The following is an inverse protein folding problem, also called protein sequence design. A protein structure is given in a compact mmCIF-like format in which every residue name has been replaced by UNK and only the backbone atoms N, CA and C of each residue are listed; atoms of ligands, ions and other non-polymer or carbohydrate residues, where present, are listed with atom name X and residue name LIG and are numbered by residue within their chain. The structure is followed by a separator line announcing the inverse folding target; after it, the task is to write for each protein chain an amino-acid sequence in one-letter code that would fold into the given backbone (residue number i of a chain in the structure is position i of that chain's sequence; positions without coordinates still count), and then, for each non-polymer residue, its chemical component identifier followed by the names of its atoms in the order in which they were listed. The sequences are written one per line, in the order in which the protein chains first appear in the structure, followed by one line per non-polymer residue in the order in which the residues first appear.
data_IF_270720892000
#
_entry.id   IF_270720892000
#
_cell.length_a   1.000
_cell.length_b   1.000
_cell.length_c   1.000
_cell.angle_alpha   90.00
_cell.angle_beta   90.00
_cell.angle_gamma   90.00
#
_symmetry.space_group_name_H-M   'P 1'
#
loop_
_entity.id
_entity.type
_entity.pdbx_description
1 polymer ?
#
# COMPACT_ATOMS: atom_id res chain seq x y z
N UNK A 1 39.07 32.59 50.34
CA UNK A 1 38.43 31.67 50.48
C UNK A 1 36.86 32.15 49.82
N UNK A 2 35.95 32.82 50.52
CA UNK A 2 35.03 33.57 50.01
C UNK A 2 34.67 34.24 48.80
N UNK A 3 35.55 34.94 47.78
CA UNK A 3 35.55 35.63 46.87
C UNK A 3 36.01 33.94 45.84
N UNK A 4 36.16 32.71 46.13
CA UNK A 4 37.15 31.78 45.22
C UNK A 4 35.48 31.36 44.95
N UNK A 5 34.50 31.12 45.97
CA UNK A 5 33.39 30.21 45.99
C UNK A 5 32.56 30.89 45.16
N UNK A 6 32.25 32.44 45.18
CA UNK A 6 31.65 32.73 44.55
C UNK A 6 31.82 33.21 43.37
N UNK A 7 33.09 32.72 42.69
CA UNK A 7 33.26 32.56 41.10
C UNK A 7 32.86 30.77 40.52
N UNK A 8 33.18 30.10 41.47
CA UNK A 8 32.72 29.00 41.32
C UNK A 8 31.30 28.54 40.97
N UNK A 9 30.70 29.31 41.99
CA UNK A 9 28.96 29.33 41.74
C UNK A 9 28.53 29.91 40.98
N UNK A 10 29.41 30.98 39.83
CA UNK A 10 29.02 31.52 38.58
C UNK A 10 28.87 30.81 37.37
N UNK A 11 29.86 29.92 37.43
CA UNK A 11 30.83 29.02 36.57
C UNK A 11 29.25 28.06 35.40
N UNK A 12 28.48 27.56 36.28
CA UNK A 12 27.42 26.48 35.90
C UNK A 12 26.34 27.18 35.44
N UNK A 13 26.29 28.73 35.41
CA UNK A 13 25.15 29.69 34.91
C UNK A 13 25.80 30.02 33.35
N UNK A 14 26.73 29.97 32.99
CA UNK A 14 27.34 30.46 31.96
C UNK A 14 27.28 29.37 30.27
N UNK A 15 26.83 27.95 30.77
CA UNK A 15 26.72 26.64 30.15
C UNK A 15 25.36 26.75 29.80
N UNK A 16 24.31 27.50 30.25
CA UNK A 16 22.93 27.21 29.37
C UNK A 16 22.64 27.77 28.01
N UNK A 17 23.81 29.05 27.76
CA UNK A 17 23.57 29.24 26.73
C UNK A 17 24.36 28.06 25.59
N UNK A 18 23.32 27.07 25.17
CA UNK A 18 23.95 26.29 23.98
C UNK A 18 22.42 27.03 22.94
N UNK A 19 23.30 27.65 22.46
CA UNK A 19 22.25 28.06 20.90
C UNK A 19 21.94 26.71 20.06
N UNK A 20 20.62 26.37 20.07
CA UNK A 20 20.69 25.46 18.84
C UNK A 20 20.45 26.29 17.78
N UNK A 21 21.59 26.02 17.02
CA UNK A 21 21.27 26.40 15.60
C UNK A 21 20.58 25.34 15.20
N UNK A 22 19.77 25.93 14.43
CA UNK A 22 18.70 24.77 13.59
C UNK A 22 19.53 24.72 12.13
N UNK A 23 19.87 23.84 12.07
CA UNK A 23 20.56 23.35 10.65
C UNK A 23 19.73 23.12 9.77
N UNK A 24 19.65 24.13 8.83
CA UNK A 24 18.78 24.13 7.59
C UNK A 24 19.75 23.49 6.71
N UNK A 25 19.90 22.45 6.70
CA UNK A 25 20.02 21.35 5.52
C UNK A 25 19.70 21.86 3.86
N UNK A 26 20.37 22.80 3.14
CA UNK A 26 19.71 22.90 2.27
C UNK A 26 19.76 21.98 0.95
N UNK A 27 18.96 20.70 1.02
CA UNK A 27 18.80 19.50 0.10
C UNK A 27 18.33 20.29 -1.17
N UNK A 28 19.26 19.99 -2.26
CA UNK A 28 18.52 20.44 -3.51
C UNK A 28 17.38 19.65 -4.04
N UNK A 29 16.41 20.63 -3.92
CA UNK A 29 14.87 20.38 -4.06
C UNK A 29 14.71 19.53 -5.81
N UNK A 30 14.80 18.56 -5.72
CA UNK A 30 14.06 17.44 -7.02
C UNK A 30 13.13 18.41 -7.33
N UNK A 31 12.65 18.30 -8.82
CA UNK A 31 11.78 18.58 -9.49
C UNK A 31 10.63 17.53 -9.06
N UNK A 32 9.35 18.06 -8.67
CA UNK A 32 8.14 16.74 -8.40
C UNK A 32 8.08 16.09 -9.79
N UNK A 33 8.07 15.04 -8.78
CA UNK A 33 7.81 13.77 -10.04
C UNK A 33 6.18 13.18 -10.09
N UNK A 34 5.69 13.18 -11.34
CA UNK A 34 3.58 12.37 -11.72
C UNK A 34 4.04 11.58 -10.54
N UNK A 35 3.40 10.83 -9.69
CA UNK A 35 3.11 9.63 -8.85
C UNK A 35 1.25 8.73 -9.44
N UNK A 36 1.74 7.52 -10.36
CA UNK A 36 0.74 7.01 -10.64
C UNK A 36 0.31 6.13 -9.84
N UNK A 37 -0.73 5.56 -9.12
CA UNK A 37 -1.68 4.80 -8.92
C UNK A 37 -2.85 4.20 -9.30
N UNK A 38 -2.94 2.96 -9.94
CA UNK A 38 -3.99 2.60 -10.35
C UNK A 38 -3.91 1.23 -10.46
N UNK A 39 -4.98 0.62 -10.60
CA UNK A 39 -5.08 -1.14 -10.63
C UNK A 39 -6.86 -1.32 -11.34
N UNK A 40 -6.63 -2.06 -12.35
CA UNK A 40 -7.75 -3.04 -12.48
C UNK A 40 -8.28 -4.32 -11.94
N UNK A 41 -9.05 -4.96 -11.97
CA UNK A 41 -9.63 -6.01 -11.42
C UNK A 41 -10.43 -6.38 -12.45
N UNK A 42 -11.03 -8.03 -12.62
CA UNK A 42 -12.01 -8.91 -12.76
C UNK A 42 -13.50 -8.39 -12.36
N UNK A 43 -13.56 -8.24 -10.51
CA UNK A 43 -14.45 -7.58 -10.29
C UNK A 43 -15.49 -6.33 -10.93
N UNK A 44 -16.64 -6.96 -11.02
CA UNK A 44 -17.51 -5.66 -12.03
C UNK A 44 -17.77 -4.54 -10.97
N UNK A 45 -16.97 -3.50 -11.63
CA UNK A 45 -17.28 -2.31 -10.45
C UNK A 45 -16.39 -0.91 -11.40
N UNK A 46 -16.48 0.43 -10.56
CA UNK A 46 -15.39 1.66 -11.11
C UNK A 46 -13.71 1.18 -10.76
N UNK A 47 -13.43 1.16 -11.39
CA UNK A 47 -11.44 0.95 -11.21
C UNK A 47 -10.87 2.45 -11.16
N UNK A 48 -10.24 3.16 -10.55
CA UNK A 48 -9.81 4.59 -10.07
C UNK A 48 -8.16 4.48 -10.79
N UNK A 49 -7.85 5.29 -10.90
CA UNK A 49 -6.72 5.87 -10.91
C UNK A 49 -5.96 7.27 -10.40
N UNK A 50 -5.08 7.26 -9.01
CA UNK A 50 -5.01 8.51 -8.90
C UNK A 50 -3.51 9.10 -9.32
N UNK A 51 -3.81 10.53 -9.57
CA UNK A 51 -2.87 11.07 -9.63
C UNK A 51 -2.32 12.28 -9.33
N UNK A 52 -1.10 12.51 -8.67
CA UNK A 52 -0.55 13.48 -7.85
C UNK A 52 1.21 13.64 -8.14
N UNK A 53 1.39 14.80 -7.70
CA UNK A 53 2.86 15.09 -7.91
C UNK A 53 3.42 14.49 -6.31
N UNK A 54 4.90 14.22 -6.35
CA UNK A 54 5.51 13.96 -4.76
C UNK A 54 5.92 15.41 -3.98
N UNK A 55 5.36 15.00 -2.92
CA UNK A 55 5.76 16.54 -2.06
C UNK A 55 6.85 16.44 -1.60
N UNK A 56 7.96 17.67 -1.17
CA UNK A 56 8.87 18.00 -0.23
C UNK A 56 9.29 17.32 0.69
N UNK A 57 9.79 16.23 1.01
CA UNK A 57 10.04 15.94 2.08
C UNK A 57 9.75 16.73 4.02
N UNK A 58 10.15 18.22 3.46
CA UNK A 58 9.24 18.96 4.39
C UNK A 58 8.09 19.98 3.89
N UNK A 59 7.67 19.31 2.91
CA UNK A 59 6.25 19.64 2.66
C UNK A 59 5.07 19.68 3.92
N UNK A 60 4.64 20.45 4.82
CA UNK A 60 3.47 20.23 5.27
C UNK A 60 2.21 20.25 5.03
N UNK A 61 2.00 20.78 3.74
CA UNK A 61 0.64 20.81 3.33
C UNK A 61 -0.30 19.37 3.02
N UNK A 62 -1.14 19.88 1.99
CA UNK A 62 -1.97 18.96 1.13
C UNK A 62 -1.28 18.43 -0.34
N UNK A 63 -1.22 17.37 -0.38
CA UNK A 63 -0.51 16.65 -1.78
C UNK A 63 -1.04 17.56 -2.81
N UNK A 64 -0.56 18.19 -4.01
CA UNK A 64 -0.69 18.06 -5.26
C UNK A 64 -1.35 17.51 -5.94
N UNK A 65 -2.92 17.38 -6.47
CA UNK A 65 -2.98 16.86 -7.34
C UNK A 65 -3.13 17.01 -8.65
N UNK A 66 -3.04 15.95 -9.63
CA UNK A 66 -2.75 15.86 -11.02
C UNK A 66 -4.17 16.49 -11.78
N UNK A 67 -4.25 17.17 -12.71
CA UNK A 67 -6.09 17.48 -12.85
C UNK A 67 -5.69 17.42 -14.32
N UNK A 68 -7.18 17.31 -15.48
CA UNK A 68 -7.03 17.39 -16.72
C UNK A 68 -6.16 16.20 -17.27
N UNK A 69 -5.66 15.51 -16.70
CA UNK A 69 -5.25 14.27 -17.08
C UNK A 69 -6.04 13.44 -18.40
N UNK A 70 -5.42 12.67 -19.16
CA UNK A 70 -6.41 11.57 -20.19
C UNK A 70 -5.55 10.75 -19.81
N UNK A 71 -6.16 9.65 -19.33
CA UNK A 71 -6.39 8.46 -18.49
C UNK A 71 -7.35 7.44 -19.52
N UNK A 72 -6.80 6.47 -19.61
CA UNK A 72 -7.21 5.03 -20.41
C UNK A 72 -6.15 3.95 -19.76
N UNK A 73 -6.65 2.57 -19.82
CA UNK A 73 -6.51 1.20 -19.67
C UNK A 73 -7.01 0.34 -20.92
N UNK A 74 -6.28 -0.34 -21.51
CA UNK A 74 -6.50 -1.04 -23.03
C UNK A 74 -6.23 -1.94 -23.09
N UNK A 75 -6.76 -3.52 -23.45
CA UNK A 75 -6.61 -4.87 -23.47
C UNK A 75 -5.89 -5.18 -24.81
N UNK A 76 -5.97 -4.10 -25.80
CA UNK A 76 -5.20 -4.36 -27.05
C UNK A 76 -6.24 -4.97 -27.97
N UNK A 77 -7.39 -4.62 -27.09
CA UNK A 77 -9.17 -4.51 -28.06
C UNK A 77 -10.38 -3.92 -27.45
N UNK A 78 -10.04 -4.02 -26.15
CA UNK A 78 -11.27 -2.65 -26.33
C UNK A 78 -10.05 -1.64 -25.63
N UNK A 79 -10.66 -0.48 -25.13
CA UNK A 79 -10.04 0.57 -24.17
C UNK A 79 -11.55 1.06 -23.27
N UNK A 80 -10.65 0.95 -21.86
CA UNK A 80 -11.49 1.84 -20.77
C UNK A 80 -10.72 2.98 -20.54
N UNK A 81 -11.40 3.98 -20.81
CA UNK A 81 -11.62 5.17 -20.90
C UNK A 81 -11.92 5.71 -19.21
N UNK A 82 -11.08 7.03 -18.50
CA UNK A 82 -11.50 7.10 -16.84
C UNK A 82 -11.68 8.31 -16.83
N UNK A 83 -12.68 9.14 -16.31
CA UNK A 83 -13.09 10.73 -15.64
C UNK A 83 -12.67 10.64 -14.77
N UNK A 84 -12.05 12.27 -14.89
CA UNK A 84 -11.64 12.85 -13.42
C UNK A 84 -13.16 13.03 -12.64
N UNK A 85 -12.96 13.16 -11.29
CA UNK A 85 -14.02 12.88 -10.45
C UNK A 85 -14.23 14.85 -10.32
N UNK A 86 -14.98 15.37 -10.50
CA UNK A 86 -15.36 16.73 -9.80
C UNK A 86 -15.18 17.16 -8.68
N UNK A 87 -15.34 16.32 -7.49
CA UNK A 87 -15.40 16.64 -6.38
C UNK A 87 -13.85 16.32 -5.75
N UNK A 88 -13.22 14.71 -5.57
CA UNK A 88 -11.86 14.70 -5.97
C UNK A 88 -10.80 14.51 -6.92
N UNK A 89 -10.35 15.91 -6.58
CA UNK A 89 -9.23 16.68 -7.51
C UNK A 89 -8.00 15.02 -7.71
N UNK A 90 -7.80 14.85 -9.12
CA UNK A 90 -7.09 14.14 -9.66
C UNK A 90 -7.09 12.27 -9.07
N UNK A 91 -8.64 12.69 -8.76
CA UNK A 91 -9.27 10.64 -8.78
C UNK A 91 -9.65 10.77 -10.06
N UNK A 92 -9.52 9.47 -11.01
CA UNK A 92 -9.88 9.27 -12.25
C UNK A 92 -10.77 8.23 -12.32
N UNK A 93 -12.00 7.86 -12.86
CA UNK A 93 -12.77 6.39 -12.72
C UNK A 93 -13.28 6.15 -13.70
N UNK A 94 -13.11 4.87 -13.85
CA UNK A 94 -13.96 4.02 -15.26
C UNK A 94 -15.52 3.53 -15.25
N UNK A 95 -16.21 4.00 -15.80
CA UNK A 95 -17.10 2.90 -15.98
C UNK A 95 -17.59 2.06 -15.38
N UNK A 96 -18.46 1.18 -14.67
CA UNK A 96 -18.66 0.09 -14.34
C UNK A 96 -18.48 -1.07 -15.31
N UNK A 97 -16.81 -1.83 -14.88
CA UNK A 97 -16.37 -2.77 -15.89
C UNK A 97 -15.58 -3.69 -15.54
N UNK A 98 -15.56 -5.47 -15.65
CA UNK A 98 -14.42 -6.09 -14.92
C UNK A 98 -13.48 -6.38 -16.30
N UNK A 99 -12.11 -6.58 -15.91
CA UNK A 99 -11.18 -7.12 -16.14
C UNK A 99 -11.25 -8.27 -16.78
N UNK A 100 -10.80 -8.67 -17.77
CA UNK A 100 -10.89 -10.24 -18.03
C UNK A 100 -9.31 -10.85 -18.13
N UNK A 101 -9.60 -12.21 -17.00
CA UNK A 101 -8.23 -13.06 -16.93
C UNK A 101 -7.21 -13.12 -18.00
N UNK A 102 -5.76 -13.55 -17.69
CA UNK A 102 -5.48 -13.95 -18.84
C UNK A 102 -5.32 -12.92 -19.91
N UNK A 103 -5.31 -11.46 -19.75
CA UNK A 103 -4.87 -10.08 -20.40
C UNK A 103 -4.16 -9.48 -19.98
N UNK A 104 -3.25 -8.97 -21.13
CA UNK A 104 -2.22 -7.51 -20.73
C UNK A 104 -2.62 -6.38 -20.82
N UNK A 105 -3.26 -5.79 -19.60
CA UNK A 105 -3.35 -4.58 -20.10
C UNK A 105 -2.36 -3.41 -19.66
N UNK A 106 -2.26 -2.11 -20.65
CA UNK A 106 -1.79 -1.12 -20.62
C UNK A 106 -2.39 -0.29 -19.86
N UNK A 107 -1.84 0.61 -18.99
CA UNK A 107 -1.72 1.89 -18.84
C UNK A 107 -1.91 2.87 -19.58
N UNK A 108 -2.44 3.82 -19.92
CA UNK A 108 -1.94 5.19 -20.75
C UNK A 108 -2.53 6.75 -19.66
N UNK A 109 -1.20 7.25 -19.78
CA UNK A 109 -1.90 8.88 -19.12
C UNK A 109 -0.93 9.91 -20.01
N UNK A 110 -1.66 10.86 -20.02
CA UNK A 110 -1.36 12.03 -21.06
C UNK A 110 -1.54 13.01 -19.72
N UNK A 111 -0.43 13.23 -19.20
CA UNK A 111 -0.25 14.39 -17.95
C UNK A 111 -0.52 16.19 -18.83
N UNK A 112 -1.10 17.35 -18.84
CA UNK A 112 -1.08 18.48 -19.39
C UNK A 112 0.15 18.79 -18.81
N UNK A 113 1.50 19.17 -19.94
CA UNK A 113 2.63 19.72 -19.26
C UNK A 113 2.95 20.87 -20.84
N UNK A 114 2.51 22.16 -20.20
CA UNK A 114 2.95 23.56 -21.47
C UNK A 114 4.62 23.30 -21.87
N UNK A 115 5.47 22.35 -21.33
CA UNK A 115 6.82 22.52 -21.23
C UNK A 115 7.09 21.12 -23.22
N UNK A 116 6.57 20.36 -23.23
CA UNK A 116 6.48 19.65 -23.90
C UNK A 116 5.88 20.14 -25.40
N UNK A 117 6.50 18.97 -26.27
CA UNK A 117 6.33 19.63 -27.61
C UNK A 117 4.65 19.61 -27.86
N UNK A 118 4.35 18.91 -27.75
CA UNK A 118 2.51 18.31 -27.93
C UNK A 118 1.61 18.54 -26.68
N UNK A 119 2.31 19.64 -25.65
CA UNK A 119 1.50 20.00 -24.48
C UNK A 119 1.01 18.75 -23.74
N UNK A 120 1.68 17.61 -23.57
CA UNK A 120 1.45 16.32 -22.74
C UNK A 120 2.84 15.60 -22.74
N UNK A 121 2.89 15.74 -21.08
CA UNK A 121 4.02 14.31 -20.62
C UNK A 121 2.88 12.84 -20.42
N UNK A 122 3.68 12.15 -22.09
CA UNK A 122 3.03 10.95 -22.06
C UNK A 122 3.70 9.45 -20.72
N UNK A 123 3.07 8.58 -20.40
CA UNK A 123 3.34 7.79 -19.46
C UNK A 123 2.28 6.32 -19.68
N UNK A 124 3.19 5.75 -19.43
CA UNK A 124 2.79 3.99 -19.55
C UNK A 124 2.82 3.14 -18.44
N UNK A 125 1.87 2.23 -17.94
CA UNK A 125 2.24 1.24 -17.95
C UNK A 125 1.56 -0.19 -18.06
N UNK A 126 2.16 -1.50 -17.65
CA UNK A 126 1.96 -2.68 -18.20
C UNK A 126 1.89 -3.70 -17.01
N UNK A 127 0.81 -4.58 -16.55
CA UNK A 127 0.24 -5.64 -16.19
C UNK A 127 -0.57 -6.88 -16.54
N UNK A 128 0.00 -7.79 -16.30
CA UNK A 128 -0.74 -9.29 -17.06
C UNK A 128 -1.71 -9.21 -15.89
N UNK A 129 -2.87 -9.63 -16.11
CA UNK A 129 -4.05 -10.31 -14.93
C UNK A 129 -4.23 -11.55 -15.04
N UNK A 130 -3.37 -12.31 -14.30
CA UNK A 130 -3.56 -13.69 -14.05
C UNK A 130 -4.42 -14.18 -14.08
N UNK A 131 -4.84 -15.43 -14.39
CA UNK A 131 -6.21 -16.60 -13.68
C UNK A 131 -5.52 -17.31 -12.75
N UNK A 132 -5.35 -17.22 -11.47
CA UNK A 132 -4.84 -17.59 -10.51
C UNK A 132 -5.27 -17.84 -8.55
N UNK A 133 -6.56 -17.03 -8.85
CA UNK A 133 -7.66 -17.21 -7.81
C UNK A 133 -8.60 -18.18 -8.18
N UNK A 134 -8.59 -19.37 -7.84
CA UNK A 134 -9.77 -19.82 -8.59
C UNK A 134 -10.88 -20.14 -7.64
N UNK A 135 -10.22 -20.34 -6.36
CA UNK A 135 -11.73 -20.16 -5.21
C UNK A 135 -10.92 -19.87 -3.52
N UNK A 136 -11.50 -18.85 -2.74
CA UNK A 136 -11.15 -19.48 -1.39
C UNK A 136 -12.50 -19.86 -1.11
N UNK A 137 -12.65 -20.92 -0.17
CA UNK A 137 -13.20 -21.80 0.24
C UNK A 137 -14.03 -21.19 1.07
N UNK A 138 -13.27 -20.78 1.86
CA UNK A 138 -13.98 -20.14 3.30
C UNK A 138 -13.08 -19.09 3.70
N UNK A 139 -13.27 -18.38 4.93
CA UNK A 139 -12.31 -17.89 5.86
C UNK A 139 -13.19 -17.93 6.96
N UNK A 140 -12.26 -18.05 8.29
CA UNK A 140 -12.37 -17.90 9.66
C UNK A 140 -11.81 -17.27 10.36
N UNK A 141 -12.30 -17.07 11.55
CA UNK A 141 -12.02 -16.05 12.40
C UNK A 141 -11.23 -16.91 13.85
N UNK A 142 -10.07 -16.79 14.31
CA UNK A 142 -9.72 -17.60 15.58
C UNK A 142 -9.14 -16.76 16.53
N UNK A 143 -8.93 -17.07 17.99
CA UNK A 143 -8.26 -16.49 18.55
C UNK A 143 -6.56 -17.21 18.39
N UNK A 144 -5.98 -16.38 18.15
CA UNK A 144 -4.33 -16.35 18.00
C UNK A 144 -4.15 -17.01 19.53
N UNK A 145 -3.56 -18.23 19.76
CA UNK A 145 -2.97 -18.81 20.61
C UNK A 145 -1.25 -18.75 20.23
N UNK A 146 -0.46 -18.04 21.31
CA UNK A 146 1.06 -17.37 21.00
C UNK A 146 1.60 -18.62 20.71
N UNK A 147 2.91 -18.52 20.91
CA UNK A 147 3.87 -20.13 20.33
C UNK A 147 3.70 -21.10 21.33
N UNK A 148 2.99 -21.21 22.30
CA UNK A 148 2.85 -22.29 23.20
C UNK A 148 0.90 -22.85 23.09
N UNK A 149 0.47 -22.28 22.19
CA UNK A 149 -0.67 -23.00 21.75
C UNK A 149 -1.48 -22.96 22.78
N UNK A 150 -1.58 -22.50 24.27
CA UNK A 150 -2.14 -22.64 25.31
C UNK A 150 -2.75 -21.37 25.83
N UNK A 151 -2.19 -20.24 25.24
CA UNK A 151 -2.87 -18.89 26.29
C UNK A 151 -2.80 -17.49 24.55
N UNK A 152 -4.12 -17.21 24.90
CA UNK A 152 -4.57 -16.05 23.86
C UNK A 152 -3.45 -15.08 23.41
N UNK A 153 -2.97 -14.24 22.40
CA UNK A 153 -1.98 -13.28 22.34
C UNK A 153 -2.79 -11.83 23.00
N UNK A 154 -2.10 -10.98 23.93
CA UNK A 154 -2.75 -9.88 24.05
C UNK A 154 -1.71 -8.90 23.24
N UNK A 155 -2.81 -8.19 23.36
CA UNK A 155 -1.67 -6.97 22.67
C UNK A 155 -2.34 -5.30 23.26
N UNK A 156 -1.74 -4.86 23.71
CA UNK A 156 -2.30 -3.61 24.47
C UNK A 156 -3.50 -3.77 25.37
N UNK A 157 -3.36 -4.78 26.35
CA UNK A 157 -4.31 -5.57 27.06
C UNK A 157 -5.90 -6.17 26.47
N UNK A 158 -5.69 -6.50 25.22
CA UNK A 158 -6.95 -6.76 24.40
C UNK A 158 -6.06 -8.07 23.46
N UNK A 159 -7.00 -9.25 23.69
CA UNK A 159 -6.98 -10.51 22.80
C UNK A 159 -6.94 -9.92 21.58
N UNK A 160 -6.28 -11.16 20.60
CA UNK A 160 -5.67 -10.80 19.23
C UNK A 160 -7.07 -12.08 18.90
N UNK A 161 -7.73 -12.02 17.36
CA UNK A 161 -8.35 -12.96 16.86
C UNK A 161 -7.90 -12.65 15.17
N UNK A 162 -7.31 -13.96 14.66
CA UNK A 162 -6.82 -13.81 13.28
C UNK A 162 -7.68 -14.57 12.39
N UNK A 163 -7.09 -13.77 11.29
CA UNK A 163 -8.54 -13.56 9.80
C UNK A 163 -7.50 -15.02 9.02
N UNK A 164 -8.41 -16.21 8.88
CA UNK A 164 -7.32 -17.26 8.37
C UNK A 164 -8.00 -17.46 6.49
N UNK A 165 -7.56 -17.51 5.75
CA UNK A 165 -8.26 -17.92 4.65
C UNK A 165 -7.84 -18.98 4.52
N UNK A 166 -8.72 -20.33 4.06
CA UNK A 166 -8.76 -21.69 3.18
C UNK A 166 -8.75 -21.59 1.68
N UNK A 167 -8.17 -22.05 1.10
CA UNK A 167 -8.24 -22.49 -0.23
C UNK A 167 -8.27 -23.86 -1.34
N UNK A 168 -8.73 -24.08 -2.19
CA UNK A 168 -9.05 -25.32 -2.92
C UNK A 168 -7.52 -25.78 -4.27
N UNK A 169 -7.15 -25.06 -4.39
CA UNK A 169 -6.21 -24.83 -5.82
C UNK A 169 -4.74 -24.66 -5.11
N UNK A 170 -3.73 -25.06 -5.88
CA UNK A 170 -2.82 -24.98 -5.52
C UNK A 170 -1.95 -23.61 -6.47
N UNK A 171 -1.03 -22.53 -6.09
CA UNK A 171 -0.75 -21.43 -6.36
C UNK A 171 0.08 -21.23 -7.57
N UNK A 172 0.22 -20.40 -8.31
CA UNK A 172 1.13 -19.96 -8.80
C UNK A 172 1.95 -19.48 -8.06
N UNK A 173 3.69 -19.95 -7.59
CA UNK A 173 4.73 -19.71 -7.16
C UNK A 173 4.85 -17.65 -7.54
N UNK A 174 4.03 -17.43 -8.55
CA UNK A 174 5.26 -16.07 -8.83
C UNK A 174 4.25 -15.06 -8.42
N UNK A 175 2.93 -15.04 -8.08
CA UNK A 175 1.84 -14.44 -7.18
C UNK A 175 1.85 -14.36 -6.34
N UNK A 176 1.71 -13.12 -5.71
CA UNK A 176 1.58 -12.26 -4.55
C UNK A 176 0.08 -12.51 -3.96
N UNK A 177 -0.85 -12.43 -2.93
CA UNK A 177 -1.68 -12.18 -2.95
C UNK A 177 -2.05 -10.84 -1.73
N UNK A 178 -2.97 -10.19 -1.89
CA UNK A 178 -2.61 -8.42 -1.06
C UNK A 178 -4.40 -9.00 -0.73
N UNK A 179 -4.78 -8.62 0.75
CA UNK A 179 -5.61 -8.96 0.58
C UNK A 179 -6.59 -7.50 1.70
N UNK A 180 -7.70 -7.25 0.87
CA UNK A 180 -8.30 -6.20 0.83
C UNK A 180 -9.75 -6.66 2.70
N UNK A 181 -9.78 -6.34 3.23
CA UNK A 181 -10.29 -6.59 4.10
C UNK A 181 -11.51 -5.61 4.69
N UNK A 182 -12.84 -6.08 4.95
CA UNK A 182 -13.76 -5.36 5.32
C UNK A 182 -14.45 -5.87 6.46
N UNK A 183 -14.93 -4.81 7.16
CA UNK A 183 -16.20 -5.48 8.41
C UNK A 183 -17.36 -4.60 8.23
N UNK A 184 -18.29 -5.02 7.75
CA UNK A 184 -19.86 -4.08 8.15
C UNK A 184 -19.71 -3.45 6.76
N UNK A 185 -19.33 -3.41 5.55
CA UNK A 185 -18.75 -2.95 4.35
C UNK A 185 -17.93 -1.65 4.46
N UNK A 186 -17.56 -1.63 5.49
CA UNK A 186 -16.15 -0.69 5.73
C UNK A 186 -15.03 -1.62 5.25
N UNK A 187 -14.12 -0.69 4.94
CA UNK A 187 -12.77 -1.14 4.37
C UNK A 187 -11.83 -0.70 5.30
N UNK A 188 -10.88 -1.74 5.77
CA UNK A 188 -10.11 -1.85 6.68
C UNK A 188 -8.52 -1.56 6.51
N UNK A 189 -8.47 -2.18 5.29
CA UNK A 189 -7.05 -1.81 4.73
C UNK A 189 -7.17 -0.66 3.33
N UNK A 190 -7.44 0.01 3.89
CA UNK A 190 -7.37 1.65 2.63
C UNK A 190 -6.53 1.83 2.41
N UNK A 191 -5.46 1.98 2.99
CA UNK A 191 -3.84 2.31 2.67
C UNK A 191 -2.94 1.03 2.31
N UNK A 192 -2.31 1.31 1.52
CA UNK A 192 -1.50 0.40 0.92
C UNK A 192 -0.26 -0.04 2.03
N UNK A 193 0.12 0.37 2.89
CA UNK A 193 1.14 0.28 4.11
C UNK A 193 0.22 -0.72 4.83
N UNK A 194 -1.18 -0.23 4.57
CA UNK A 194 -1.78 -1.27 5.97
C UNK A 194 -2.09 -2.57 5.37
N UNK A 195 -2.25 -2.85 3.72
CA UNK A 195 -2.51 -4.19 3.24
C UNK A 195 -1.19 -4.83 3.33
N UNK A 196 -0.14 -3.90 3.72
CA UNK A 196 1.15 -4.39 3.29
C UNK A 196 1.85 -4.72 4.38
N UNK A 197 1.38 -4.34 5.34
CA UNK A 197 2.01 -5.11 7.01
C UNK A 197 1.23 -6.05 7.53
N UNK A 198 0.23 -6.56 6.80
CA UNK A 198 -0.49 -7.83 6.85
C UNK A 198 0.71 -9.29 6.92
N UNK A 199 1.15 -9.40 5.56
CA UNK A 199 2.30 -10.55 5.92
C UNK A 199 3.36 -9.95 6.33
N UNK A 200 4.22 -9.50 6.62
CA UNK A 200 5.39 -8.52 7.47
C UNK A 200 5.17 -8.92 8.43
N UNK A 201 4.17 -7.96 8.95
CA UNK A 201 3.85 -8.05 10.64
C UNK A 201 3.75 -8.97 11.95
N UNK A 202 3.22 -10.81 10.81
CA UNK A 202 2.89 -11.66 11.74
C UNK A 202 4.20 -12.67 11.31
N UNK A 203 5.18 -12.08 10.31
CA UNK A 203 6.42 -13.00 10.53
C UNK A 203 7.38 -12.18 9.84
N UNK A 204 8.38 -11.53 10.71
CA UNK A 204 9.30 -11.03 10.58
C UNK A 204 10.57 -11.38 9.92
N UNK A 205 10.57 -11.04 8.39
CA UNK A 205 11.36 -11.60 7.52
C UNK A 205 11.22 -12.40 6.84
N UNK A 206 10.14 -13.27 6.73
CA UNK A 206 9.53 -14.22 5.63
C UNK A 206 8.40 -13.43 4.93
N UNK A 207 8.79 -13.83 3.01
CA UNK A 207 7.98 -13.26 2.10
C UNK A 207 7.48 -14.40 2.20
N UNK A 208 5.75 -14.45 2.09
CA UNK A 208 4.77 -15.38 2.11
C UNK A 208 4.69 -15.60 0.53
N UNK A 209 5.19 -15.89 0.20
CA UNK A 209 5.22 -17.13 -1.04
C UNK A 209 3.89 -17.50 -1.57
N UNK A 210 3.01 -17.33 -2.55
CA UNK A 210 1.72 -18.01 -2.76
C UNK A 210 1.93 -19.73 -2.09
N UNK A 211 2.76 -20.17 -3.14
CA UNK A 211 2.75 -21.55 -2.24
C UNK A 211 3.12 -22.08 -0.76
N UNK A 212 3.69 -21.08 0.07
CA UNK A 212 4.02 -21.52 0.89
C UNK A 212 2.32 -21.26 1.93
N UNK A 213 1.92 -20.17 1.47
CA UNK A 213 0.38 -19.92 2.08
C UNK A 213 -0.50 -20.52 1.89
N UNK A 214 -0.29 -21.01 0.82
CA UNK A 214 -1.12 -22.57 0.23
C UNK A 214 -1.15 -24.37 0.49
N UNK A 215 0.29 -23.86 1.59
CA UNK A 215 0.25 -25.49 2.21
C UNK A 215 -0.72 -26.26 2.92
N UNK A 216 -0.89 -27.61 1.91
CA UNK A 216 -2.07 -27.95 3.27
C UNK A 216 -1.95 -28.30 3.84
N UNK A 217 -2.52 -27.73 4.83
CA UNK A 217 -2.21 -27.63 6.45
C UNK A 217 -1.19 -26.72 7.18
N UNK A 218 -0.91 -25.35 6.71
CA UNK A 218 -0.34 -24.58 7.24
C UNK A 218 -1.40 -23.25 7.25
N UNK A 219 -1.92 -23.29 8.24
CA UNK A 219 -2.69 -21.52 8.67
C UNK A 219 -2.12 -20.08 8.42
N UNK A 220 -2.17 -19.81 7.28
CA UNK A 220 -1.50 -18.31 7.72
C UNK A 220 -2.41 -17.58 7.73
N UNK A 221 -2.25 -16.64 8.60
CA UNK A 221 -3.53 -15.65 9.19
C UNK A 221 -2.59 -14.44 8.01
N UNK A 222 -3.74 -13.53 7.48
CA UNK A 222 -4.42 -12.72 6.58
C UNK A 222 -4.62 -11.00 7.24
N UNK A 223 -4.70 -11.41 8.02
CA UNK A 223 -5.48 -10.04 8.85
C UNK A 223 -5.84 -10.33 10.61
N UNK A 224 -5.60 -9.68 10.98
CA UNK A 224 -6.17 -10.07 12.87
C UNK A 224 -7.10 -8.80 13.47
N UNK A 225 -7.74 -8.70 14.21
CA UNK A 225 -8.98 -7.96 15.05
C UNK A 225 -8.17 -8.09 16.78
N UNK A 226 -8.01 -7.04 16.91
CA UNK A 226 -8.43 -6.60 18.42
C UNK A 226 -10.00 -6.98 18.88
N UNK A 227 -9.83 -8.09 19.69
CA UNK A 227 -11.40 -8.81 20.36
C UNK A 227 -12.49 -7.55 20.44
N UNK A 228 -12.06 -6.52 21.26
CA UNK A 228 -13.07 -5.58 21.56
C UNK A 228 -13.74 -4.69 20.56
N UNK A 229 -13.11 -5.26 19.35
CA UNK A 229 -13.67 -4.34 18.24
C UNK A 229 -14.86 -5.72 17.28
N UNK A 230 -14.70 -6.61 17.82
CA UNK A 230 -15.57 -7.63 17.35
C UNK A 230 -16.68 -7.98 17.52
N UNK A 231 -17.92 -7.75 17.18
CA UNK A 231 -19.11 -8.07 17.91
C UNK A 231 -20.01 -9.42 16.97
N UNK A 232 -20.46 -9.74 18.16
CA UNK A 232 -21.43 -11.31 16.87
C UNK A 232 -22.49 -10.72 15.98
N UNK A 233 -22.33 -11.48 15.07
CA UNK A 233 -22.89 -10.67 14.05
C UNK A 233 -21.89 -9.81 12.86
N UNK A 234 -21.23 -9.05 13.60
CA UNK A 234 -20.16 -8.85 12.54
C UNK A 234 -19.73 -9.60 10.93
N UNK A 235 -19.90 -8.54 9.78
CA UNK A 235 -19.96 -9.67 8.53
C UNK A 235 -18.20 -9.27 8.47
N UNK A 236 -17.38 -9.99 8.04
CA UNK A 236 -16.24 -9.86 7.84
C UNK A 236 -16.04 -10.32 6.11
N UNK A 237 -15.39 -9.55 4.93
CA UNK A 237 -15.09 -10.07 3.76
C UNK A 237 -13.67 -9.70 3.73
N UNK A 238 -12.73 -10.87 3.13
CA UNK A 238 -11.58 -10.77 2.78
C UNK A 238 -12.12 -11.16 0.94
N UNK A 239 -11.29 -10.01 0.51
CA UNK A 239 -11.21 -9.76 -1.31
C UNK A 239 -9.45 -10.30 -1.27
N UNK A 240 -8.98 -11.19 -1.94
CA UNK A 240 -7.92 -11.47 -2.45
C UNK A 240 -7.19 -11.37 -4.06
N UNK A 241 -6.34 -10.26 -4.14
CA UNK A 241 -5.99 -9.67 -5.02
C UNK A 241 -4.63 -10.94 -5.77
N UNK A 242 -4.83 -11.48 -6.80
CA UNK A 242 -3.71 -11.71 -7.03
C UNK A 242 -2.60 -10.53 -7.98
N UNK A 243 -1.31 -10.11 -6.99
CA UNK A 243 -1.03 -9.18 -7.60
C UNK A 243 0.55 -9.64 -8.48
N UNK A 244 1.15 -9.22 -9.56
CA UNK A 244 2.45 -9.71 -9.78
C UNK A 244 3.54 -9.31 -8.18
N UNK A 245 4.66 -10.01 -8.56
CA UNK A 245 5.61 -10.45 -8.11
C UNK A 245 6.13 -8.95 -7.86
N UNK A 246 6.49 -8.14 -8.66
CA UNK A 246 7.02 -7.28 -9.10
C UNK A 246 6.72 -5.90 -8.29
N UNK A 247 4.99 -5.58 -8.13
CA UNK A 247 4.43 -5.16 -7.14
C UNK A 247 4.79 -5.30 -5.50
N UNK A 248 5.36 -6.14 -5.36
CA UNK A 248 5.58 -6.53 -3.98
C UNK A 248 6.86 -5.56 -3.58
N UNK A 249 7.65 -5.64 -4.56
CA UNK A 249 9.23 -4.83 -4.76
C UNK A 249 8.85 -3.40 -4.79
N UNK A 250 7.63 -2.79 -5.49
CA UNK A 250 7.60 -1.41 -5.24
C UNK A 250 7.04 -1.03 -3.92
N UNK A 251 6.41 -1.95 -3.29
CA UNK A 251 5.80 -1.93 -2.08
C UNK A 251 6.66 -1.51 -0.75
N UNK A 252 7.83 -2.72 -1.15
CA UNK A 252 8.65 -2.69 0.11
C UNK A 252 9.84 -1.81 -0.33
N UNK A 253 10.00 -1.17 -1.26
CA UNK A 253 10.73 -0.25 -2.07
C UNK A 253 10.16 1.49 -1.36
N UNK A 254 8.50 1.50 -1.23
CA UNK A 254 8.06 2.29 -0.36
C UNK A 254 7.88 2.75 1.48
N UNK A 255 8.11 1.12 1.73
CA UNK A 255 7.70 1.03 2.76
C UNK A 255 9.75 1.13 3.54
N UNK A 256 10.04 0.81 3.25
CA UNK A 256 11.59 1.56 3.06
C UNK A 256 12.27 2.75 3.22
N UNK A 257 11.07 3.28 2.01
CA UNK A 257 11.92 5.14 1.85
C UNK A 257 10.90 5.65 3.20
N UNK A 258 9.48 5.02 3.60
CA UNK A 258 8.91 5.74 4.43
C UNK A 258 9.34 5.37 5.98
N UNK A 259 9.92 4.62 6.31
CA UNK A 259 10.51 4.36 7.68
C UNK A 259 11.99 4.43 7.56
N UNK A 260 12.87 5.00 6.61
CA UNK A 260 14.34 5.37 6.53
C UNK A 260 14.32 6.95 7.42
N UNK A 261 14.67 6.72 8.35
CA UNK A 261 15.42 8.24 9.25
C UNK A 261 16.09 8.87 8.49
N UNK A 262 16.15 10.20 7.77
CA UNK A 262 17.43 10.86 7.12
C UNK A 262 18.40 11.01 7.37
N UNK A 263 18.55 10.99 8.83
CA UNK A 263 20.04 10.78 9.57
C UNK A 263 20.89 9.69 9.34
N UNK A 264 20.43 8.84 8.67
CA UNK A 264 20.70 7.25 8.92
C UNK A 264 20.98 6.72 7.38
N UNK A 265 20.47 7.39 6.51
CA UNK A 265 20.79 6.99 5.07
C UNK A 265 19.89 7.63 3.63
N UNK A 266 20.24 7.56 2.67
CA UNK A 266 20.00 8.08 1.86
C UNK A 266 18.59 7.19 1.58
N UNK A 267 17.52 8.32 0.71
CA UNK A 267 16.50 7.85 0.15
C UNK A 267 16.28 6.98 -0.65
N UNK A 268 16.03 5.31 -0.66
CA UNK A 268 15.91 4.64 -1.58
C UNK A 268 15.19 4.72 -3.11
N UNK A 269 15.93 4.89 -4.32
CA UNK A 269 15.08 5.07 -4.99
C UNK A 269 13.71 4.18 -5.55
N UNK A 270 12.61 4.63 -5.58
CA UNK A 270 11.41 3.94 -5.65
C UNK A 270 11.14 2.81 -7.10
N UNK A 271 11.32 1.97 -6.49
CA UNK A 271 10.64 0.33 -7.87
C UNK A 271 9.62 0.93 -8.14
N UNK A 272 9.17 1.31 -9.77
CA UNK A 272 8.00 2.01 -10.47
C UNK A 272 7.85 1.14 -11.78
N UNK A 273 7.20 0.36 -12.18
CA UNK A 273 6.47 0.21 -13.52
C UNK A 273 6.05 1.38 -14.41
N UNK A 274 6.30 2.39 -14.24
CA UNK A 274 5.61 3.54 -14.76
C UNK A 274 7.03 3.69 -15.82
N UNK A 275 6.48 4.16 -17.00
CA UNK A 275 7.20 4.65 -18.42
C UNK A 275 6.97 5.91 -18.83
N UNK A 276 7.86 6.68 -18.74
CA UNK A 276 9.25 6.33 -19.28
C UNK A 276 9.69 6.74 -17.89
N UNK A 277 11.15 6.01 -17.82
CA UNK A 277 11.94 5.88 -16.33
C UNK A 277 11.92 7.50 -16.20
N UNK A 278 12.14 7.81 -14.86
CA UNK A 278 12.43 9.43 -14.55
C UNK A 278 11.66 10.42 -14.48
N UNK A 279 9.86 10.31 -15.52
CA UNK A 279 9.00 10.90 -15.43
C UNK A 279 8.08 10.67 -14.45
N UNK A 280 8.15 9.58 -13.82
CA UNK A 280 6.85 9.30 -13.14
C UNK A 280 7.46 8.02 -11.79
N UNK A 281 6.82 7.92 -10.71
CA UNK A 281 6.77 6.67 -9.60
C UNK A 281 5.35 6.57 -9.77
N UNK A 282 5.33 5.05 -8.81
CA UNK A 282 4.27 4.90 -8.74
C UNK A 282 3.88 3.53 -9.50
N UNK A 283 2.79 2.57 -9.28
CA UNK A 283 1.94 1.61 -9.87
C UNK A 283 1.24 1.42 -10.46
N UNK A 284 1.03 0.87 -11.47
CA UNK A 284 -0.49 0.26 -12.00
C UNK A 284 -0.37 -1.47 -12.07
N UNK A 285 -1.26 -1.78 -11.61
CA UNK A 285 -1.38 -3.54 -11.27
C UNK A 285 -2.70 -4.22 -12.08
N UNK A 286 -2.96 -5.00 -12.42
CA UNK A 286 -3.94 -5.72 -13.42
C UNK A 286 -4.06 -7.13 -12.39
N UNK A 287 -5.13 -7.43 -11.55
CA UNK A 287 -5.52 -8.50 -10.70
C UNK A 287 -7.00 -9.07 -10.67
N UNK A 288 -6.45 -10.59 -10.70
CA UNK A 288 -7.79 -11.10 -9.93
C UNK A 288 -8.11 -11.31 -8.80
N UNK A 289 -9.28 -11.67 -8.77
CA UNK A 289 -9.75 -10.97 -7.07
C UNK A 289 -10.79 -12.48 -6.56
N UNK A 290 -10.23 -13.28 -5.32
CA UNK A 290 -11.07 -14.14 -4.95
C UNK A 290 -11.72 -13.84 -3.28
N UNK A 291 -12.75 -13.77 -3.34
CA UNK A 291 -13.47 -13.18 -2.11
C UNK A 291 -14.29 -14.41 -0.97
N UNK A 292 -14.09 -13.90 0.22
CA UNK A 292 -14.72 -14.84 0.34
C UNK A 292 -15.26 -14.14 1.97
N UNK A 293 -16.70 -14.47 2.52
CA UNK A 293 -17.10 -13.70 3.80
C UNK A 293 -17.82 -14.71 4.69
N UNK A 294 -16.84 -13.97 6.18
CA UNK A 294 -17.87 -15.06 7.27
C UNK A 294 -18.68 -13.73 8.13
N UNK A 295 -19.62 -14.79 9.51
CA UNK A 295 -19.99 -13.26 9.98
C UNK A 295 -19.70 -14.09 11.67
N UNK A 296 -18.60 -13.11 12.27
CA UNK A 296 -18.34 -13.55 13.67
C UNK A 296 -19.26 -14.07 14.64
N UNK A 297 -18.75 -14.90 15.24
CA UNK A 297 -19.57 -15.15 16.31
C UNK A 297 -18.71 -15.62 17.49
N UNK A 298 -19.25 -15.47 18.74
CA UNK A 298 -18.16 -16.20 19.51
C UNK A 298 -18.65 -17.30 19.96
#
# INVERSE_FOLDING_TARGET
MKKLIKILSLMPLLCCFACTEDVVIDLEEGSPMIVVEGSITDQMKQHEVILSYTANFYHSGDIEMVRGARVSVTDGVDTIRFQEDAEKKGHYFSEMVAGRRNTLYRLMVDVPDETEEDGFVHLFAESFMKNNVDVIDSIAIKPFNGVNDTTPAVIFGDTIEWLYPYFQSLPDPSIVYMPMIWKNDTLLTDTLTQRMLIPIAGYAGYYVNGPEMLQKNKEIPIHYFMRSKLHNGDRIRADLQSVPMDFMYYVYSLSTSLGSNPMMGAPTNLITNIQPAGKAVGWFYAASVASAETVFQE
#
